data_IF_881189882838
#
_entry.id   IF_881189882838
#
_cell.length_a   1.000
_cell.length_b   1.000
_cell.length_c   1.000
_cell.angle_alpha   90.00
_cell.angle_beta   90.00
_cell.angle_gamma   90.00
#
_symmetry.space_group_name_H-M   'P 1'
#
loop_
_entity.id
_entity.type
_entity.pdbx_description
1 polymer ?
#
# COMPACT_ATOMS: atom_id res chain seq x y z
N UNK A 1 -33.08 -36.90 29.69
CA UNK A 1 -31.82 -36.86 29.73
C UNK A 1 -31.01 -35.68 28.45
N UNK A 2 -30.58 -34.39 29.09
CA UNK A 2 -30.82 -32.93 28.65
C UNK A 2 -29.57 -33.48 27.88
N UNK A 3 -29.35 -33.10 26.45
CA UNK A 3 -27.97 -33.71 25.49
C UNK A 3 -27.46 -32.73 25.81
N UNK A 4 -25.80 -32.94 26.54
CA UNK A 4 -24.77 -32.00 26.95
C UNK A 4 -24.60 -31.53 25.49
N UNK A 5 -24.67 -30.24 25.48
CA UNK A 5 -24.11 -28.95 24.42
C UNK A 5 -22.42 -29.68 23.92
N UNK A 6 -22.32 -29.40 23.13
CA UNK A 6 -20.94 -29.70 22.88
C UNK A 6 -20.12 -28.36 22.95
N UNK A 7 -19.24 -28.53 24.00
CA UNK A 7 -18.39 -27.53 24.53
C UNK A 7 -17.83 -26.14 23.92
N UNK A 8 -17.09 -26.72 22.50
CA UNK A 8 -17.28 -25.54 21.56
C UNK A 8 -18.53 -24.73 21.15
N UNK A 9 -19.65 -25.11 21.10
CA UNK A 9 -20.95 -24.52 20.93
C UNK A 9 -20.93 -23.17 22.35
N UNK A 10 -20.90 -24.21 23.91
CA UNK A 10 -21.02 -23.69 24.93
C UNK A 10 -20.23 -22.03 24.83
N UNK A 11 -19.20 -22.14 24.63
CA UNK A 11 -17.65 -21.60 24.31
C UNK A 11 -18.18 -19.80 23.54
N UNK A 12 -19.40 -20.55 22.13
CA UNK A 12 -19.36 -19.69 21.44
C UNK A 12 -20.41 -19.15 22.16
N UNK A 13 -21.75 -19.64 22.64
CA UNK A 13 -22.96 -18.79 23.37
C UNK A 13 -22.65 -17.98 24.41
N UNK A 14 -21.66 -18.53 25.50
CA UNK A 14 -21.14 -17.40 26.14
C UNK A 14 -20.60 -15.99 25.97
N UNK A 15 -19.16 -16.00 24.48
CA UNK A 15 -19.25 -15.34 23.86
C UNK A 15 -19.85 -14.66 23.18
N UNK A 16 -20.86 -14.87 22.47
CA UNK A 16 -21.64 -13.92 21.84
C UNK A 16 -22.57 -13.29 22.99
N UNK A 17 -23.32 -14.01 24.15
CA UNK A 17 -24.14 -13.59 25.00
C UNK A 17 -23.26 -12.15 25.78
N UNK A 18 -22.01 -12.04 25.58
CA UNK A 18 -21.28 -11.54 26.60
C UNK A 18 -21.31 -10.06 25.68
N UNK A 19 -20.84 -10.49 24.63
CA UNK A 19 -20.16 -8.98 23.46
C UNK A 19 -21.35 -8.45 22.89
N UNK A 20 -22.06 -9.75 22.51
CA UNK A 20 -23.19 -8.79 21.14
C UNK A 20 -24.87 -9.48 22.03
N UNK A 21 -24.62 -9.48 22.88
CA UNK A 21 -26.80 -9.76 23.86
C UNK A 21 -27.17 -10.81 22.88
N UNK A 22 -26.63 -11.94 22.07
CA UNK A 22 -26.85 -12.35 21.65
C UNK A 22 -27.76 -13.87 22.26
N UNK A 23 -28.88 -14.74 22.70
CA UNK A 23 -29.39 -15.63 23.07
C UNK A 23 -30.14 -16.70 22.12
N UNK A 24 -30.35 -16.14 20.62
CA UNK A 24 -30.91 -17.51 20.34
C UNK A 24 -30.30 -17.99 19.00
N UNK A 25 -30.57 -18.95 18.83
CA UNK A 25 -29.73 -19.97 17.22
C UNK A 25 -30.09 -19.07 16.09
N UNK A 26 -31.69 -18.88 16.06
CA UNK A 26 -31.85 -18.05 15.15
C UNK A 26 -31.15 -16.83 14.29
N UNK A 27 -30.73 -15.42 15.40
CA UNK A 27 -30.21 -14.46 15.59
C UNK A 27 -28.58 -14.72 15.00
N UNK A 28 -27.99 -16.10 16.21
CA UNK A 28 -26.87 -15.96 15.45
C UNK A 28 -26.78 -16.75 14.14
N UNK A 29 -27.41 -17.62 13.54
CA UNK A 29 -27.39 -18.14 12.02
C UNK A 29 -27.42 -17.07 10.98
N UNK A 30 -28.68 -15.93 11.16
CA UNK A 30 -28.91 -14.62 10.55
C UNK A 30 -27.34 -14.12 10.58
N UNK A 31 -27.04 -13.57 11.33
CA UNK A 31 -25.56 -12.80 11.48
C UNK A 31 -24.27 -13.60 10.77
N UNK A 32 -23.92 -15.04 11.09
CA UNK A 32 -23.27 -15.47 10.60
C UNK A 32 -23.21 -16.08 8.82
N UNK A 33 -24.84 -15.60 8.62
CA UNK A 33 -25.34 -16.17 6.86
C UNK A 33 -25.53 -17.49 6.86
N UNK A 34 -25.76 -18.45 8.17
CA UNK A 34 -25.66 -20.08 7.89
C UNK A 34 -27.09 -20.45 8.10
N UNK A 35 -27.69 -21.40 7.85
CA UNK A 35 -29.20 -21.64 8.65
C UNK A 35 -29.25 -22.48 9.51
N UNK A 36 -30.18 -22.47 10.41
CA UNK A 36 -30.42 -22.66 11.67
C UNK A 36 -29.55 -24.10 11.80
N UNK A 37 -30.48 -25.13 11.01
CA UNK A 37 -29.67 -26.62 10.83
C UNK A 37 -28.44 -26.18 11.27
N UNK A 38 -27.15 -25.49 10.35
CA UNK A 38 -25.47 -25.77 10.92
C UNK A 38 -25.56 -25.57 12.50
N UNK A 39 -26.36 -24.45 13.03
CA UNK A 39 -26.18 -24.10 14.29
C UNK A 39 -26.45 -25.45 15.34
N UNK A 40 -27.78 -25.92 15.33
CA UNK A 40 -27.82 -27.24 15.92
C UNK A 40 -27.02 -28.50 15.55
N UNK A 41 -26.61 -28.31 14.55
CA UNK A 41 -25.22 -29.58 14.40
C UNK A 41 -24.21 -29.17 15.08
N UNK A 42 -23.88 -27.55 15.46
CA UNK A 42 -22.77 -27.52 15.87
C UNK A 42 -22.68 -27.55 17.74
N UNK A 43 -24.24 -27.45 17.98
CA UNK A 43 -24.75 -27.54 19.51
C UNK A 43 -24.11 -29.34 19.93
N UNK A 44 -24.59 -30.50 18.85
CA UNK A 44 -24.21 -31.65 19.12
C UNK A 44 -23.31 -32.18 18.83
N UNK A 45 -22.57 -31.66 17.71
CA UNK A 45 -21.35 -32.51 17.29
C UNK A 45 -20.10 -31.16 16.76
N UNK A 46 -20.06 -30.20 17.69
CA UNK A 46 -18.79 -29.32 17.69
C UNK A 46 -18.93 -28.44 16.50
N UNK A 47 -18.52 -26.97 16.38
CA UNK A 47 -18.43 -26.48 15.42
C UNK A 47 -17.13 -26.66 14.39
N UNK A 48 -17.79 -27.08 13.34
CA UNK A 48 -16.72 -27.41 12.27
C UNK A 48 -15.63 -26.40 11.70
N UNK A 49 -14.73 -26.48 11.04
CA UNK A 49 -13.50 -25.51 10.57
C UNK A 49 -13.57 -24.58 9.98
N UNK A 50 -14.66 -24.81 8.91
CA UNK A 50 -15.39 -23.40 8.43
C UNK A 50 -16.27 -22.98 9.15
N UNK A 51 -16.88 -23.53 10.33
CA UNK A 51 -17.94 -22.94 10.96
C UNK A 51 -16.53 -21.75 12.19
N UNK A 52 -16.17 -22.15 12.42
CA UNK A 52 -14.70 -21.65 13.29
C UNK A 52 -14.26 -20.50 12.51
N UNK A 53 -13.88 -20.94 11.44
CA UNK A 53 -13.32 -19.36 10.57
C UNK A 53 -14.39 -18.28 10.15
N UNK A 54 -15.22 -18.85 9.82
CA UNK A 54 -16.51 -17.97 9.89
C UNK A 54 -16.92 -16.77 10.84
N UNK A 55 -17.17 -17.64 12.03
CA UNK A 55 -17.50 -16.90 13.16
C UNK A 55 -16.27 -16.18 13.71
N UNK A 56 -14.95 -16.34 13.77
CA UNK A 56 -13.51 -15.55 14.16
C UNK A 56 -13.80 -14.02 12.63
N UNK A 57 -13.82 -14.07 11.53
CA UNK A 57 -14.13 -13.22 10.67
C UNK A 57 -15.53 -12.09 11.22
N UNK A 58 -16.45 -12.89 11.69
CA UNK A 58 -17.48 -11.97 11.41
C UNK A 58 -17.68 -11.74 13.17
N UNK A 59 -17.19 -12.26 13.94
CA UNK A 59 -17.79 -12.15 15.18
C UNK A 59 -16.58 -11.88 16.25
N UNK A 60 -15.18 -11.69 15.21
CA UNK A 60 -13.86 -11.12 16.31
C UNK A 60 -13.77 -12.12 16.94
N UNK A 61 -14.20 -13.70 17.42
CA UNK A 61 -13.84 -14.53 18.32
C UNK A 61 -12.59 -15.46 17.89
N UNK A 62 -12.17 -15.84 18.89
CA UNK A 62 -10.89 -16.63 18.47
C UNK A 62 -11.12 -18.08 18.05
N UNK A 63 -10.84 -18.54 16.92
CA UNK A 63 -11.43 -20.11 16.56
C UNK A 63 -9.94 -21.26 17.12
N UNK A 64 -9.38 -21.02 18.24
CA UNK A 64 -8.45 -21.82 18.42
C UNK A 64 -8.58 -21.72 19.99
N UNK A 65 -9.58 -20.74 20.56
CA UNK A 65 -10.28 -20.49 21.72
C UNK A 65 -11.16 -21.41 21.60
N UNK A 66 -12.40 -21.24 20.58
CA UNK A 66 -13.49 -21.58 20.04
C UNK A 66 -13.50 -23.24 20.58
N UNK A 67 -12.40 -24.07 19.85
CA UNK A 67 -12.17 -25.40 19.25
C UNK A 67 -11.45 -26.12 20.44
N UNK A 68 -10.74 -25.18 21.26
CA UNK A 68 -10.31 -25.95 22.38
C UNK A 68 -10.13 -25.39 23.54
N UNK A 69 -11.05 -24.29 23.82
CA UNK A 69 -10.96 -23.43 25.25
C UNK A 69 -9.31 -22.74 25.76
N UNK A 70 -8.37 -22.76 24.99
CA UNK A 70 -7.02 -22.48 25.02
C UNK A 70 -7.17 -21.07 24.76
N UNK A 71 -6.11 -20.05 25.34
CA UNK A 71 -5.89 -19.03 24.31
C UNK A 71 -6.91 -17.72 24.69
N UNK A 72 -6.84 -16.46 24.10
CA UNK A 72 -7.72 -15.93 24.10
C UNK A 72 -8.99 -15.77 23.50
N UNK A 73 -9.75 -15.22 24.29
CA UNK A 73 -11.45 -15.17 23.63
C UNK A 73 -11.49 -14.76 22.65
N UNK A 74 -10.70 -13.53 22.36
CA UNK A 74 -11.16 -12.69 21.03
C UNK A 74 -9.99 -12.40 20.83
N UNK A 75 -10.03 -12.33 19.35
CA UNK A 75 -8.80 -12.20 19.05
C UNK A 75 -9.01 -10.01 18.97
N UNK A 76 -7.71 -9.76 19.68
CA UNK A 76 -6.98 -8.39 20.05
C UNK A 76 -6.93 -7.59 18.77
N UNK A 77 -7.31 -6.57 18.58
CA UNK A 77 -7.17 -5.97 17.52
C UNK A 77 -6.27 -5.18 17.32
N UNK A 78 -5.69 -4.99 18.52
CA UNK A 78 -3.62 -5.43 18.37
C UNK A 78 -3.00 -6.65 17.57
N UNK A 79 -2.66 -6.54 16.46
CA UNK A 79 -1.64 -7.31 15.93
C UNK A 79 -0.07 -7.21 16.52
N UNK A 80 0.06 -7.37 17.88
CA UNK A 80 1.30 -7.23 18.49
C UNK A 80 1.33 -7.62 20.12
N UNK A 81 1.25 -9.51 20.00
CA UNK A 81 1.97 -10.24 20.39
C UNK A 81 2.16 -11.58 19.74
N UNK A 82 2.85 -12.56 19.92
CA UNK A 82 2.96 -14.06 20.19
C UNK A 82 2.72 -14.75 18.88
N UNK A 83 3.35 -14.47 17.30
CA UNK A 83 4.44 -15.18 16.26
C UNK A 83 5.51 -14.88 16.49
N UNK A 84 6.79 -15.66 17.26
CA UNK A 84 7.63 -15.51 17.45
C UNK A 84 8.00 -16.82 16.49
N UNK A 85 7.83 -16.08 14.85
CA UNK A 85 8.90 -16.69 14.24
C UNK A 85 9.66 -16.28 13.33
N UNK A 86 10.61 -16.23 14.33
CA UNK A 86 11.43 -16.13 13.53
C UNK A 86 11.67 -16.60 11.98
N UNK A 87 10.47 -16.03 11.11
CA UNK A 87 10.83 -15.77 9.82
C UNK A 87 11.43 -14.93 9.44
N UNK A 88 12.73 -15.42 8.22
CA UNK A 88 13.47 -14.71 7.65
C UNK A 88 12.85 -13.25 6.68
N UNK A 89 11.64 -13.47 7.06
CA UNK A 89 10.77 -12.56 5.37
C UNK A 89 10.26 -11.33 6.36
N UNK A 90 11.59 -10.49 7.50
CA UNK A 90 11.15 -9.70 7.47
C UNK A 90 11.98 -8.23 6.65
N UNK A 91 12.43 -8.86 5.92
CA UNK A 91 12.82 -8.08 4.60
C UNK A 91 11.67 -7.72 3.61
N UNK A 92 10.67 -8.78 2.84
CA UNK A 92 9.79 -8.62 1.87
C UNK A 92 8.12 -8.54 2.66
N UNK A 93 7.65 -7.57 2.53
CA UNK A 93 6.68 -6.70 2.83
C UNK A 93 5.36 -7.75 2.99
N UNK A 94 4.49 -8.02 4.28
CA UNK A 94 3.36 -8.67 3.88
C UNK A 94 2.79 -8.75 2.75
N UNK A 95 2.66 -9.57 1.99
CA UNK A 95 1.34 -9.48 0.89
C UNK A 95 0.09 -9.55 1.25
N UNK A 96 -0.39 -8.47 1.02
CA UNK A 96 -1.68 -8.09 1.22
C UNK A 96 -2.36 -8.15 -0.19
N UNK A 97 -3.65 -9.09 -0.26
CA UNK A 97 -4.01 -9.47 -0.97
C UNK A 97 -5.10 -8.36 -1.43
N UNK A 98 -4.72 -7.17 -1.93
CA UNK A 98 -5.96 -5.84 -1.88
C UNK A 98 -7.05 -6.34 -3.07
N UNK A 99 -8.47 -5.83 -2.86
CA UNK A 99 -9.63 -5.97 -3.27
C UNK A 99 -10.04 -4.71 -3.11
N UNK A 100 -10.74 -3.96 -4.53
CA UNK A 100 -11.82 -2.80 -4.75
C UNK A 100 -12.57 -2.52 -3.26
N UNK A 101 -12.70 -3.53 -2.78
CA UNK A 101 -13.69 -3.10 -1.73
C UNK A 101 -13.31 -3.30 -0.20
N UNK A 102 -11.62 -3.62 -0.16
CA UNK A 102 -11.45 -3.51 1.10
C UNK A 102 -10.83 -2.27 1.60
N UNK A 103 -11.32 -1.68 2.51
CA UNK A 103 -10.97 -0.75 3.53
C UNK A 103 -9.38 -1.05 3.18
N UNK A 104 -8.61 0.24 2.76
CA UNK A 104 -6.98 0.29 2.99
C UNK A 104 -7.31 0.00 4.55
N UNK A 105 -6.11 -0.88 5.12
CA UNK A 105 -6.00 -0.63 6.71
C UNK A 105 -5.28 0.62 6.86
N UNK A 106 -5.74 0.83 7.85
CA UNK A 106 -5.11 1.98 8.66
C UNK A 106 -3.51 2.38 8.59
N UNK A 107 -2.88 1.24 8.27
CA UNK A 107 -1.62 1.56 7.28
C UNK A 107 -0.98 2.18 6.17
N UNK A 108 -1.92 2.64 5.53
CA UNK A 108 -1.44 3.52 4.44
C UNK A 108 -2.02 4.39 4.17
N UNK A 109 -1.70 5.99 3.46
CA UNK A 109 -2.47 6.90 3.44
C UNK A 109 -2.15 6.81 1.69
N UNK A 110 -3.04 7.82 1.27
CA UNK A 110 -3.30 8.02 -0.61
C UNK A 110 -2.58 8.98 -0.52
N UNK A 111 -1.62 8.73 -1.72
CA UNK A 111 -1.06 9.59 -2.30
C UNK A 111 -1.37 10.42 -3.69
N UNK A 112 -1.02 11.51 -3.97
CA UNK A 112 -1.16 11.97 -5.38
C UNK A 112 -0.56 11.33 -6.41
N UNK A 113 -1.13 10.78 -7.99
CA UNK A 113 -0.14 10.65 -8.71
C UNK A 113 -0.10 12.04 -9.73
N UNK A 114 0.71 12.17 -10.49
CA UNK A 114 1.17 13.24 -11.31
C UNK A 114 1.41 12.21 -12.65
N UNK A 115 0.93 12.47 -13.92
CA UNK A 115 1.60 12.56 -15.39
C UNK A 115 1.94 13.36 -16.40
N UNK A 116 2.16 12.75 -17.41
CA UNK A 116 2.75 13.90 -18.49
C UNK A 116 1.16 13.77 -19.55
N UNK A 117 0.53 14.65 -19.50
CA UNK A 117 0.16 14.72 -20.67
C UNK A 117 -0.08 15.85 -21.77
N UNK A 118 -0.93 15.96 -22.74
CA UNK A 118 -0.23 16.74 -23.84
C UNK A 118 -2.11 16.94 -24.64
N UNK A 119 -2.20 17.99 -24.52
CA UNK A 119 -3.45 19.13 -24.62
C UNK A 119 -2.87 19.58 -26.52
N UNK A 120 -4.20 19.75 -26.70
CA UNK A 120 -4.10 20.74 -28.37
C UNK A 120 -4.91 22.18 -27.88
N UNK A 121 -3.73 22.78 -27.49
CA UNK A 121 -4.08 24.67 -27.79
C UNK A 121 -4.93 24.31 -28.77
N UNK A 122 -5.78 25.28 -28.42
CA UNK A 122 -7.33 25.63 -29.81
C UNK A 122 -6.77 26.84 -30.78
N UNK A 123 -5.88 27.49 -29.72
CA UNK A 123 -5.33 29.12 -30.28
C UNK A 123 -3.96 28.96 -31.26
N UNK A 124 -3.18 28.28 -30.64
CA UNK A 124 -2.31 27.73 -31.65
C UNK A 124 -1.93 26.74 -32.59
N UNK A 125 -2.94 25.64 -32.14
CA UNK A 125 -3.08 24.45 -32.64
C UNK A 125 -2.08 23.32 -32.39
N UNK A 126 -1.23 23.93 -31.55
CA UNK A 126 0.22 23.38 -31.23
C UNK A 126 0.15 21.79 -29.90
N UNK A 127 0.01 21.34 -30.04
CA UNK A 127 0.12 20.15 -28.47
C UNK A 127 0.93 20.71 -27.17
N UNK A 128 0.35 21.22 -26.39
CA UNK A 128 1.35 21.75 -25.15
C UNK A 128 1.26 20.64 -24.11
N UNK A 129 2.30 20.71 -23.29
CA UNK A 129 3.14 19.85 -22.71
C UNK A 129 1.92 19.93 -21.18
N UNK A 130 1.75 19.06 -20.53
CA UNK A 130 0.97 19.42 -19.03
C UNK A 130 1.55 18.52 -18.57
N UNK A 131 1.50 18.71 -16.97
CA UNK A 131 2.39 17.72 -16.05
C UNK A 131 1.04 18.14 -14.84
N UNK A 132 0.24 17.43 -15.04
CA UNK A 132 -1.41 17.22 -14.40
C UNK A 132 -1.46 16.16 -13.26
N UNK A 133 -2.03 16.81 -12.60
CA UNK A 133 -2.38 15.65 -11.21
C UNK A 133 -3.55 14.78 -12.03
N UNK A 134 -3.44 13.42 -11.44
CA UNK A 134 -4.46 12.40 -11.91
C UNK A 134 -5.45 12.32 -10.98
N UNK A 135 -6.63 11.85 -11.35
CA UNK A 135 -7.76 11.46 -10.32
C UNK A 135 -7.70 10.65 -9.67
N UNK A 136 -7.12 10.08 -10.27
CA UNK A 136 -5.91 8.08 -8.97
C UNK A 136 -5.33 8.99 -8.00
N UNK A 137 -5.03 8.22 -7.10
CA UNK A 137 -4.19 8.54 -6.26
C UNK A 137 -3.72 6.99 -5.71
N UNK A 138 -2.49 6.83 -5.06
CA UNK A 138 -1.67 5.81 -4.85
C UNK A 138 -1.63 5.46 -3.33
N UNK A 139 -1.93 4.20 -3.10
CA UNK A 139 -1.70 3.83 -1.32
C UNK A 139 0.02 3.46 -1.26
N UNK A 140 0.09 4.43 -0.17
CA UNK A 140 1.56 4.02 0.45
C UNK A 140 1.43 4.32 1.88
N UNK A 141 2.54 2.99 2.23
CA UNK A 141 2.69 3.00 3.41
C UNK A 141 3.22 3.70 3.91
N UNK A 142 2.51 3.65 5.37
CA UNK A 142 2.65 4.39 6.69
C UNK A 142 4.34 4.17 7.13
N UNK A 143 4.30 2.68 7.28
CA UNK A 143 5.63 2.51 7.90
C UNK A 143 6.66 2.71 6.87
N UNK A 144 6.97 2.86 5.79
CA UNK A 144 7.91 3.39 4.73
C UNK A 144 7.71 4.59 4.95
N UNK A 145 6.46 5.60 5.32
CA UNK A 145 7.14 7.01 5.29
C UNK A 145 7.81 6.90 6.38
N UNK A 146 7.37 6.31 7.57
CA UNK A 146 8.40 6.07 8.71
C UNK A 146 9.71 5.92 8.41
N UNK A 147 10.16 5.04 8.42
CA UNK A 147 10.81 4.16 7.92
C UNK A 147 12.33 5.36 6.99
N UNK A 148 11.43 6.41 5.75
CA UNK A 148 12.88 7.18 5.00
C UNK A 148 12.15 8.24 6.19
N UNK A 149 11.31 8.78 6.51
CA UNK A 149 11.26 9.58 7.22
C UNK A 149 10.56 11.20 6.93
N UNK A 150 9.32 10.80 5.70
CA UNK A 150 9.08 11.44 4.87
C UNK A 150 7.69 11.48 5.33
N UNK A 151 6.73 13.07 5.41
CA UNK A 151 5.65 13.00 5.74
C UNK A 151 4.62 13.24 4.98
N UNK A 152 3.66 12.20 4.71
CA UNK A 152 2.46 12.42 3.82
C UNK A 152 2.27 13.72 2.94
N UNK A 153 2.51 14.20 3.47
CA UNK A 153 1.74 15.89 2.28
C UNK A 153 3.05 16.22 1.69
N UNK A 154 4.46 15.15 1.94
CA UNK A 154 5.38 15.78 1.10
C UNK A 154 5.30 14.64 -0.35
N UNK A 155 4.87 13.81 -0.09
CA UNK A 155 4.80 12.51 -1.06
C UNK A 155 3.73 13.03 -2.38
N UNK A 156 4.46 13.23 -2.95
CA UNK A 156 4.27 12.99 -4.54
C UNK A 156 4.12 11.91 -5.44
N UNK A 157 3.41 11.03 -6.32
CA UNK A 157 3.96 10.30 -6.74
C UNK A 157 4.26 10.79 -8.52
N UNK A 158 4.49 9.89 -9.55
CA UNK A 158 4.92 10.65 -10.56
C UNK A 158 5.12 9.14 -11.94
N UNK A 159 4.86 9.65 -12.88
CA UNK A 159 4.62 7.99 -13.85
C UNK A 159 6.31 8.78 -14.51
N UNK A 160 7.15 7.45 -14.88
CA UNK A 160 8.14 7.99 -15.74
C UNK A 160 7.76 7.94 -17.19
N UNK A 161 8.23 8.58 -17.83
CA UNK A 161 8.08 8.62 -19.40
C UNK A 161 9.17 8.58 -20.30
N UNK A 162 9.53 7.56 -21.39
CA UNK A 162 10.49 7.15 -22.28
C UNK A 162 11.47 6.05 -21.20
N UNK A 163 12.46 6.21 -22.31
CA UNK A 163 13.52 5.01 -21.44
C UNK A 163 14.60 5.44 -21.47
N UNK A 164 15.04 7.01 -20.83
CA UNK A 164 16.18 7.97 -20.32
C UNK A 164 16.78 7.37 -19.25
N UNK A 165 15.69 6.69 -18.47
CA UNK A 165 15.84 6.32 -17.01
C UNK A 165 16.21 4.88 -16.84
N UNK A 166 16.25 3.94 -18.17
CA UNK A 166 16.26 2.38 -17.94
C UNK A 166 18.00 2.34 -17.94
N UNK A 167 17.97 0.99 -17.48
CA UNK A 167 16.88 -0.28 -16.92
C UNK A 167 16.18 0.30 -15.52
N UNK A 168 16.91 1.14 -14.69
CA UNK A 168 16.36 1.10 -13.68
C UNK A 168 15.02 1.77 -13.27
N UNK A 169 14.44 2.53 -13.91
CA UNK A 169 13.17 2.86 -14.21
C UNK A 169 13.16 3.01 -15.54
N UNK A 170 12.01 1.48 -16.16
CA UNK A 170 11.53 1.59 -17.59
C UNK A 170 10.24 2.74 -17.47
N UNK A 171 9.82 2.97 -19.08
CA UNK A 171 8.59 3.83 -19.10
C UNK A 171 6.90 3.19 -18.55
N UNK A 172 6.85 3.97 -17.98
CA UNK A 172 5.69 3.24 -17.72
C UNK A 172 6.14 3.09 -15.85
N UNK A 173 7.12 3.47 -15.33
CA UNK A 173 7.35 3.24 -13.41
C UNK A 173 7.16 3.83 -13.11
N UNK A 174 6.45 3.65 -11.87
CA UNK A 174 6.37 5.09 -10.69
C UNK A 174 7.22 5.06 -9.72
N UNK A 175 7.45 6.89 -9.30
CA UNK A 175 8.83 7.31 -8.26
C UNK A 175 7.73 7.59 -7.64
N UNK A 176 8.10 7.71 -6.19
CA UNK A 176 7.32 7.91 -5.27
C UNK A 176 8.67 9.35 -5.13
N UNK A 177 8.37 10.79 -4.78
CA UNK A 177 9.08 11.83 -4.61
C UNK A 177 8.63 12.83 -3.56
N UNK A 178 9.86 12.61 -2.72
CA UNK A 178 9.88 13.88 -1.22
C UNK A 178 10.03 15.15 -1.75
N UNK A 179 9.24 16.07 -1.99
CA UNK A 179 8.92 17.85 -2.16
C UNK A 179 9.42 18.08 -1.21
N UNK A 180 9.74 17.74 0.28
CA UNK A 180 10.73 18.19 1.12
C UNK A 180 12.40 19.10 1.05
N UNK A 181 12.78 17.88 0.72
CA UNK A 181 13.99 17.35 0.33
C UNK A 181 14.63 17.80 -0.66
N UNK A 182 14.85 19.15 -1.18
CA UNK A 182 15.16 19.88 -2.58
C UNK A 182 17.13 19.92 -2.33
N UNK A 183 17.77 19.15 -1.65
CA UNK A 183 19.36 19.69 -1.53
C UNK A 183 19.77 18.64 -2.34
N UNK A 184 20.46 18.46 -3.33
CA UNK A 184 21.30 17.76 -3.97
C UNK A 184 22.49 16.71 -3.26
N UNK A 185 22.04 16.00 -3.43
CA UNK A 185 23.12 14.59 -3.13
C UNK A 185 23.05 13.61 -4.14
N UNK A 186 24.91 13.69 -4.48
CA UNK A 186 24.78 13.04 -5.65
C UNK A 186 25.09 11.78 -6.19
N UNK A 187 23.91 11.63 -7.43
CA UNK A 187 24.24 10.10 -8.16
C UNK A 187 22.74 9.93 -7.62
N UNK A 188 21.85 10.50 -6.51
CA UNK A 188 20.02 10.59 -6.22
C UNK A 188 19.49 10.41 -7.21
N UNK A 189 18.46 10.30 -7.72
CA UNK A 189 17.29 10.56 -8.41
C UNK A 189 16.20 11.54 -8.28
N UNK A 190 15.80 12.64 -9.10
CA UNK A 190 15.13 13.45 -8.67
C UNK A 190 13.90 14.00 -9.83
N UNK A 191 12.81 14.39 -9.15
CA UNK A 191 12.08 15.13 -10.45
C UNK A 191 12.68 16.60 -10.29
N UNK A 192 12.76 17.15 -11.22
CA UNK A 192 13.46 18.40 -11.93
C UNK A 192 11.99 18.76 -12.60
N UNK A 193 11.99 20.28 -12.54
CA UNK A 193 11.29 21.08 -13.95
C UNK A 193 12.43 21.98 -14.55
N UNK A 194 12.42 21.66 -15.71
CA UNK A 194 13.17 22.63 -16.64
C UNK A 194 12.58 22.83 -17.72
N UNK A 195 12.35 24.25 -17.84
CA UNK A 195 11.09 25.34 -18.53
C UNK A 195 9.79 24.61 -18.05
N UNK A 196 8.79 24.00 -19.25
CA UNK A 196 7.86 23.51 -19.09
C UNK A 196 8.20 21.78 -18.55
N UNK A 197 8.94 21.24 -18.62
CA UNK A 197 8.87 19.86 -18.61
C UNK A 197 9.85 19.58 -17.08
N UNK A 198 8.68 18.09 -16.77
CA UNK A 198 9.04 17.73 -15.49
C UNK A 198 9.38 15.89 -16.31
N UNK A 199 10.94 16.17 -15.54
CA UNK A 199 11.71 15.12 -15.96
C UNK A 199 12.13 14.40 -14.90
N UNK A 200 12.47 13.39 -14.62
CA UNK A 200 13.54 12.18 -13.60
C UNK A 200 14.80 12.25 -14.42
N UNK A 201 15.35 12.36 -13.30
CA UNK A 201 17.14 12.83 -13.69
C UNK A 201 18.12 12.16 -12.70
N UNK A 202 19.07 11.73 -12.95
CA UNK A 202 20.17 11.63 -11.85
C UNK A 202 20.34 13.65 -11.66
N UNK A 203 21.40 13.87 -10.72
CA UNK A 203 21.37 14.63 -10.23
C UNK A 203 23.04 14.62 -9.76
N UNK A 204 23.94 15.21 -10.28
CA UNK A 204 25.31 15.57 -9.44
C UNK A 204 25.87 17.15 -9.47
N UNK A 205 26.15 17.78 -8.05
CA UNK A 205 26.50 19.18 -7.99
C UNK A 205 28.10 18.98 -8.37
N UNK A 206 28.63 19.97 -9.57
CA UNK A 206 29.58 19.74 -10.17
C UNK A 206 30.51 21.40 -9.34
N UNK A 207 29.69 22.00 -8.91
CA UNK A 207 30.32 23.43 -8.61
C UNK A 207 29.05 24.34 -7.92
N UNK A 208 29.24 25.44 -7.66
CA UNK A 208 28.35 26.11 -6.47
C UNK A 208 27.36 26.31 -7.14
N UNK A 209 27.47 26.68 -8.48
CA UNK A 209 26.27 26.95 -9.07
C UNK A 209 25.84 26.12 -10.25
N UNK A 210 26.28 24.78 -10.79
CA UNK A 210 26.77 24.17 -11.54
C UNK A 210 26.00 22.99 -11.43
N UNK A 211 24.92 22.08 -11.64
CA UNK A 211 24.67 20.85 -11.63
C UNK A 211 24.84 20.08 -13.11
N UNK A 212 25.24 18.82 -13.23
CA UNK A 212 24.68 17.77 -14.05
C UNK A 212 23.37 16.79 -13.76
N UNK A 213 23.03 17.01 -15.20
CA UNK A 213 21.55 16.38 -15.47
C UNK A 213 22.31 15.20 -15.53
N UNK A 214 22.19 14.03 -15.22
CA UNK A 214 22.48 12.64 -16.08
C UNK A 214 21.22 11.60 -15.83
N UNK A 215 21.43 10.84 -17.53
CA UNK A 215 20.05 9.57 -17.64
C UNK A 215 21.29 8.37 -17.05
N UNK A 216 20.05 7.27 -16.50
CA UNK A 216 20.69 5.57 -16.23
C UNK A 216 21.10 5.23 -17.38
N UNK A 217 20.12 5.69 -18.60
CA UNK A 217 20.77 5.11 -20.00
C UNK A 217 21.91 5.77 -20.89
N UNK A 218 23.11 5.26 -21.01
CA UNK A 218 23.86 6.26 -21.17
C UNK A 218 24.82 5.18 -22.31
N UNK A 219 24.05 4.57 -22.87
CA UNK A 219 24.44 3.56 -24.04
C UNK A 219 23.72 4.24 -25.00
N UNK A 220 22.10 4.48 -25.51
CA UNK A 220 21.70 5.85 -26.21
C UNK A 220 22.44 7.12 -25.93
N UNK A 221 23.53 7.56 -27.00
CA UNK A 221 24.31 8.68 -27.55
C UNK A 221 23.16 10.10 -26.87
N UNK A 222 22.17 9.75 -27.72
CA UNK A 222 20.97 10.76 -27.00
C UNK A 222 20.81 11.32 -25.94
N UNK A 223 21.11 10.36 -24.76
CA UNK A 223 21.19 10.78 -23.11
C UNK A 223 22.77 11.22 -22.80
N UNK A 224 23.36 12.13 -23.48
CA UNK A 224 24.64 12.43 -23.07
C UNK A 224 24.44 13.51 -21.74
N UNK A 225 24.82 13.36 -20.63
CA UNK A 225 25.41 14.39 -19.14
C UNK A 225 25.01 16.01 -19.87
N UNK A 226 23.84 16.53 -19.39
CA UNK A 226 23.67 18.07 -19.49
C UNK A 226 24.60 18.76 -18.12
N UNK A 227 25.09 19.66 -18.60
CA UNK A 227 25.76 20.50 -17.68
C UNK A 227 25.04 21.65 -17.29
N UNK A 228 24.22 22.01 -16.70
CA UNK A 228 22.99 23.23 -16.51
C UNK A 228 23.45 24.10 -15.03
N UNK A 229 22.87 25.28 -15.52
CA UNK A 229 23.11 26.27 -14.08
C UNK A 229 21.72 26.02 -13.31
N UNK A 230 22.16 25.85 -12.11
CA UNK A 230 20.97 25.41 -11.05
C UNK A 230 20.05 26.16 -11.00
N UNK A 231 19.97 27.71 -11.57
CA UNK A 231 18.63 28.11 -11.68
C UNK A 231 18.00 27.91 -12.51
N UNK A 232 18.68 27.34 -13.61
CA UNK A 232 17.80 26.67 -15.17
C UNK A 232 16.74 25.29 -14.95
N UNK A 233 16.93 25.36 -13.46
CA UNK A 233 15.93 24.21 -13.22
C UNK A 233 15.12 24.33 -11.81
N UNK A 234 13.95 23.65 -11.77
CA UNK A 234 13.50 23.95 -10.41
C UNK A 234 13.62 22.39 -9.74
N UNK A 235 14.40 22.26 -8.85
CA UNK A 235 14.01 20.70 -7.82
C UNK A 235 12.74 20.20 -7.33
N UNK A 236 12.08 19.87 -7.73
CA UNK A 236 11.01 19.49 -7.23
C UNK A 236 11.00 18.11 -5.90
N UNK A 237 11.74 17.73 -6.17
CA UNK A 237 12.36 16.52 -4.70
C UNK A 237 12.78 15.40 -5.12
N UNK A 238 13.23 14.25 -4.46
CA UNK A 238 14.06 13.95 -4.69
C UNK A 238 13.44 12.23 -4.71
N UNK A 239 13.93 11.31 -5.83
CA UNK A 239 12.67 9.85 -5.42
C UNK A 239 13.24 9.25 -4.42
N UNK A 240 12.73 8.24 -3.27
CA UNK A 240 12.71 7.36 -1.95
C UNK A 240 12.30 5.92 -2.31
N UNK A 241 11.62 6.35 -3.51
CA UNK A 241 10.67 4.92 -3.63
C UNK A 241 10.42 4.36 -4.95
N UNK A 242 10.22 3.47 -6.06
CA UNK A 242 9.46 3.33 -7.46
C UNK A 242 9.05 1.88 -7.61
N UNK A 243 8.29 1.61 -8.36
CA UNK A 243 7.63 0.34 -8.88
C UNK A 243 7.91 0.32 -10.21
N UNK A 244 8.57 -0.65 -10.72
CA UNK A 244 8.64 -1.28 -11.80
C UNK A 244 7.86 -2.40 -12.52
N UNK A 245 6.85 -1.20 -13.65
CA UNK A 245 5.78 -2.15 -14.27
C UNK A 245 6.52 -2.90 -15.56
N UNK A 246 6.07 -4.29 -15.90
CA UNK A 246 7.06 -5.08 -16.73
C UNK A 246 5.59 -5.27 -17.71
N UNK A 247 5.41 -5.14 -18.95
CA UNK A 247 4.50 -5.87 -19.53
C UNK A 247 4.49 -7.03 -19.86
N UNK A 248 3.45 -7.95 -19.79
CA UNK A 248 3.46 -9.56 -20.27
C UNK A 248 3.14 -9.48 -21.32
#
# INVERSE_FOLDING_TARGET
MDKKMHESAVRLYEAVAKKYNLHKQSELANILGVVQQSISNWEKRGISKQGLLLIQKKLKINADWLASGVGDELISDNVNDGINKQSNIGLYGDVFLYDENSPLSGEYVMVPLYHDTYALDTNTGIYAYQFNQSDFKLPCSKELLKKVGVQKENVVCMTVTGSSMEPVLKDGSIVAIDTSSKIIKDGKIYAIKQGNLVRIRKLYRVASDTVKISCYNQEDKAYSDELVKIDEIEIIGVAFWWSVVQSI
#
